data_IF_949505186955
#
_entry.id   IF_949505186955
#
_cell.length_a   1.000
_cell.length_b   1.000
_cell.length_c   1.000
_cell.angle_alpha   90.00
_cell.angle_beta   90.00
_cell.angle_gamma   90.00
#
_symmetry.space_group_name_H-M   'P 1'
#
loop_
_entity.id
_entity.type
_entity.pdbx_description
1 polymer ?
#
# COMPACT_ATOMS: atom_id res chain seq x y z
N UNK A 1 -18.97 -20.24 -28.25
CA UNK A 1 -17.93 -20.06 -27.87
C UNK A 1 -16.34 -20.61 -28.21
N UNK A 2 -15.70 -20.29 -29.23
CA UNK A 2 -14.69 -20.87 -29.62
C UNK A 2 -13.12 -21.03 -28.82
N UNK A 3 -12.67 -21.96 -29.00
CA UNK A 3 -11.21 -21.81 -27.93
C UNK A 3 -10.73 -20.55 -27.85
N UNK A 4 -10.26 -19.93 -29.38
CA UNK A 4 -9.57 -18.60 -28.82
C UNK A 4 -10.19 -17.27 -28.18
N UNK A 5 -11.89 -17.77 -28.16
CA UNK A 5 -12.29 -16.70 -27.40
C UNK A 5 -12.54 -16.98 -25.97
N UNK A 6 -12.46 -17.98 -25.66
CA UNK A 6 -12.08 -18.22 -24.31
C UNK A 6 -10.96 -18.17 -23.53
N UNK A 7 -9.36 -18.12 -24.28
CA UNK A 7 -8.17 -17.93 -24.26
C UNK A 7 -8.12 -16.14 -24.05
N UNK A 8 -8.72 -15.36 -24.89
CA UNK A 8 -8.86 -14.08 -25.19
C UNK A 8 -9.01 -13.39 -23.55
N UNK A 9 -10.53 -14.08 -23.72
CA UNK A 9 -11.31 -13.65 -22.20
C UNK A 9 -10.47 -13.69 -20.58
N UNK A 10 -9.93 -15.16 -20.84
CA UNK A 10 -8.97 -15.27 -19.87
C UNK A 10 -7.78 -14.40 -19.45
N UNK A 11 -7.44 -13.76 -20.63
CA UNK A 11 -6.15 -13.40 -20.45
C UNK A 11 -6.68 -12.00 -19.98
N UNK A 12 -7.89 -11.09 -20.88
CA UNK A 12 -8.28 -9.86 -20.59
C UNK A 12 -8.61 -9.73 -18.85
N UNK A 13 -9.03 -10.78 -18.11
CA UNK A 13 -9.58 -11.40 -16.40
C UNK A 13 -8.47 -10.68 -15.88
N UNK A 14 -7.08 -11.43 -16.57
CA UNK A 14 -5.50 -11.51 -15.66
C UNK A 14 -5.14 -9.68 -15.83
N UNK A 15 -5.44 -9.01 -16.63
CA UNK A 15 -5.12 -7.85 -16.65
C UNK A 15 -5.30 -7.23 -16.10
N UNK A 16 -6.88 -7.15 -16.20
CA UNK A 16 -7.89 -6.48 -14.91
C UNK A 16 -7.41 -6.80 -13.57
N UNK A 17 -7.67 -7.58 -12.82
CA UNK A 17 -7.19 -8.32 -11.83
C UNK A 17 -6.17 -7.47 -11.54
N UNK A 18 -4.48 -7.51 -12.32
CA UNK A 18 -3.35 -6.93 -11.93
C UNK A 18 -3.57 -5.57 -11.96
N UNK A 19 -4.27 -4.94 -12.85
CA UNK A 19 -4.80 -3.25 -12.43
C UNK A 19 -5.50 -2.69 -11.57
N UNK A 20 -6.37 -3.72 -10.78
CA UNK A 20 -7.35 -3.69 -9.82
C UNK A 20 -6.35 -3.35 -8.56
N UNK A 21 -5.37 -4.84 -8.70
CA UNK A 21 -4.18 -4.75 -7.66
C UNK A 21 -3.71 -3.75 -7.63
N UNK A 22 -2.90 -3.41 -8.94
CA UNK A 22 -2.09 -1.78 -8.90
C UNK A 22 -2.71 -0.82 -8.25
N UNK A 23 -4.16 -0.36 -8.37
CA UNK A 23 -4.51 0.38 -8.23
C UNK A 23 -4.95 0.66 -6.31
N UNK A 24 -5.54 -0.42 -6.14
CA UNK A 24 -5.12 -0.73 -4.76
C UNK A 24 -4.14 -0.27 -4.12
N UNK A 25 -2.85 -0.88 -4.11
CA UNK A 25 -1.59 -0.70 -3.75
C UNK A 25 -1.21 0.90 -3.64
N UNK A 26 -1.53 1.31 -5.20
CA UNK A 26 -1.21 2.74 -5.36
C UNK A 26 -1.75 3.62 -4.34
N UNK A 27 -3.14 3.73 -3.79
CA UNK A 27 -4.11 4.02 -2.74
C UNK A 27 -3.57 3.63 -1.45
N UNK A 28 -3.69 2.49 -1.18
CA UNK A 28 -3.21 2.72 0.01
C UNK A 28 -1.69 2.68 0.77
N UNK A 29 -0.62 3.03 -0.40
CA UNK A 29 1.11 3.21 -0.48
C UNK A 29 0.90 4.90 -0.11
N UNK A 30 -0.41 5.95 -0.34
CA UNK A 30 -0.40 7.10 -0.63
C UNK A 30 -0.88 7.40 0.89
N UNK A 31 -2.24 6.37 1.43
CA UNK A 31 -2.61 6.34 2.87
C UNK A 31 -1.88 6.05 3.82
N UNK A 32 -1.08 4.90 3.77
CA UNK A 32 0.37 4.96 4.66
C UNK A 32 1.18 6.19 5.15
N UNK A 33 1.79 6.78 4.20
CA UNK A 33 2.28 7.91 4.19
C UNK A 33 1.76 8.97 4.87
N UNK A 34 0.64 9.35 4.31
CA UNK A 34 -0.32 9.97 5.36
C UNK A 34 -0.15 9.99 6.30
N UNK A 35 -0.91 8.46 7.05
CA UNK A 35 -1.09 8.27 9.07
C UNK A 35 0.21 8.48 9.03
N UNK A 36 1.64 7.95 8.46
CA UNK A 36 2.93 7.91 9.07
C UNK A 36 2.73 9.68 9.23
N UNK A 37 2.49 10.31 7.99
CA UNK A 37 2.92 12.07 8.39
C UNK A 37 1.88 12.20 9.75
N UNK A 38 0.94 12.26 9.92
CA UNK A 38 -0.19 12.38 10.84
C UNK A 38 0.31 12.18 12.21
N UNK A 39 1.19 11.20 12.41
CA UNK A 39 1.76 10.68 13.84
C UNK A 39 3.16 11.87 13.91
N UNK A 40 4.06 11.80 12.44
CA UNK A 40 4.54 12.04 13.32
C UNK A 40 4.42 13.97 13.72
N UNK A 41 3.50 14.43 12.46
CA UNK A 41 3.13 15.89 13.40
C UNK A 41 2.30 16.09 14.77
N UNK A 42 2.28 15.00 15.07
CA UNK A 42 1.23 14.71 16.38
C UNK A 42 2.26 14.48 17.79
N UNK A 43 3.52 13.83 17.19
CA UNK A 43 4.36 13.36 18.38
C UNK A 43 5.64 14.44 17.97
N UNK A 44 5.38 15.89 17.51
CA UNK A 44 6.18 16.57 16.98
C UNK A 44 7.92 16.05 17.18
N UNK A 45 7.74 15.08 16.24
CA UNK A 45 9.05 14.37 16.20
C UNK A 45 10.11 15.26 15.17
N UNK A 46 10.53 16.38 15.81
CA UNK A 46 11.51 16.90 14.88
C UNK A 46 12.52 16.89 14.98
N UNK A 47 13.32 15.95 15.87
CA UNK A 47 14.30 15.34 15.94
C UNK A 47 14.68 14.21 15.33
N UNK A 48 13.48 13.71 14.81
CA UNK A 48 14.08 12.69 13.47
C UNK A 48 12.95 12.51 12.15
N UNK A 49 12.92 13.97 12.13
CA UNK A 49 12.59 14.53 10.57
C UNK A 49 13.13 14.38 9.55
N UNK A 50 14.70 14.88 9.79
CA UNK A 50 15.98 14.22 8.69
C UNK A 50 15.73 12.70 7.97
N UNK A 51 15.55 11.57 8.98
CA UNK A 51 15.75 10.72 8.70
C UNK A 51 13.88 10.27 8.39
N UNK A 52 12.85 10.28 8.74
CA UNK A 52 12.34 10.24 8.51
C UNK A 52 11.26 10.43 6.85
N UNK A 53 11.49 11.79 6.67
CA UNK A 53 11.48 11.90 5.28
C UNK A 53 11.89 11.57 3.69
N UNK A 54 13.01 10.45 4.54
CA UNK A 54 13.51 9.80 3.37
C UNK A 54 12.25 8.80 3.18
N UNK A 55 11.63 8.06 3.17
CA UNK A 55 10.74 6.69 3.11
C UNK A 55 10.47 7.42 1.23
N UNK A 56 10.03 5.94 1.21
CA UNK A 56 9.81 6.00 -0.33
C UNK A 56 9.28 5.17 -0.50
N UNK A 57 7.54 4.87 -1.23
CA UNK A 57 6.38 3.70 -1.85
C UNK A 57 6.63 3.85 -2.97
N UNK A 58 7.22 2.62 -3.66
CA UNK A 58 6.66 2.25 -4.68
C UNK A 58 5.95 0.93 -5.17
N UNK A 59 5.36 0.96 -6.24
CA UNK A 59 4.10 -0.26 -6.92
C UNK A 59 4.72 -0.43 -8.62
N UNK A 60 4.69 -2.00 -7.85
CA UNK A 60 5.46 -2.68 -9.44
C UNK A 60 4.12 -3.76 -9.60
N UNK A 61 3.48 -3.14 -10.88
CA UNK A 61 2.48 -4.28 -11.21
C UNK A 61 1.69 -4.91 -9.54
N UNK A 62 1.79 -5.58 -9.05
CA UNK A 62 1.36 -6.29 -7.97
C UNK A 62 1.73 -6.39 -6.87
N UNK A 63 3.15 -5.42 -7.01
CA UNK A 63 4.28 -5.25 -5.32
C UNK A 63 4.08 -3.98 -4.79
N UNK A 64 3.95 -4.27 -3.57
CA UNK A 64 4.16 -2.65 -2.82
C UNK A 64 5.30 -2.60 -2.77
N UNK A 65 6.59 -2.19 -3.16
CA UNK A 65 7.79 -1.72 -1.97
C UNK A 65 8.03 -0.92 -1.05
N UNK A 66 8.34 -0.75 -0.01
CA UNK A 66 8.53 0.13 0.65
C UNK A 66 10.03 0.58 1.38
N UNK A 67 10.65 1.26 0.74
CA UNK A 67 12.46 2.04 1.78
C UNK A 67 12.30 2.63 2.32
N UNK A 68 12.63 2.38 3.53
CA UNK A 68 12.14 2.93 4.81
C UNK A 68 14.36 2.86 5.49
N UNK A 69 14.39 4.32 6.29
CA UNK A 69 15.46 3.91 6.96
C UNK A 69 15.80 2.78 8.27
N UNK A 70 16.43 2.38 8.46
CA UNK A 70 16.24 0.85 9.95
C UNK A 70 15.83 1.91 10.57
N UNK A 71 16.45 2.62 10.93
CA UNK A 71 16.18 3.62 12.31
C UNK A 71 14.70 3.92 12.79
N UNK A 72 13.91 4.17 11.60
CA UNK A 72 12.45 3.89 11.85
C UNK A 72 11.91 2.49 12.66
N UNK A 73 12.36 1.62 12.58
CA UNK A 73 12.01 0.56 13.32
C UNK A 73 12.26 0.85 14.80
N UNK A 74 13.10 1.47 15.01
CA UNK A 74 13.46 1.66 16.82
C UNK A 74 13.04 2.83 17.38
N UNK A 75 12.21 3.67 16.61
CA UNK A 75 11.30 4.44 16.87
C UNK A 75 9.98 4.36 17.43
N UNK A 76 9.49 2.98 17.31
CA UNK A 76 8.15 2.24 17.29
C UNK A 76 8.89 1.43 18.86
N UNK A 77 9.87 1.43 19.09
CA UNK A 77 9.92 0.67 20.45
C UNK A 77 10.78 1.70 21.73
N UNK A 78 10.45 1.09 23.03
CA UNK A 78 9.95 1.33 24.19
C UNK A 78 11.65 2.03 25.12
N UNK A 79 12.90 0.74 24.12
CA UNK A 79 13.94 1.40 25.04
C UNK A 79 14.93 1.19 24.14
N UNK A 80 15.45 1.88 23.43
CA UNK A 80 17.13 2.27 22.60
C UNK A 80 18.12 2.80 23.68
N UNK A 81 18.84 1.58 23.89
CA UNK A 81 19.95 2.56 25.06
C UNK A 81 19.52 2.61 26.41
N UNK A 82 18.72 1.87 27.04
CA UNK A 82 18.51 1.95 28.15
C UNK A 82 17.83 3.18 29.05
N UNK A 83 17.71 4.01 28.22
CA UNK A 83 16.57 4.99 28.46
C UNK A 83 15.48 5.14 27.64
N UNK A 84 14.13 5.09 29.18
CA UNK A 84 12.75 4.87 28.78
C UNK A 84 12.34 6.00 28.08
N UNK A 85 12.07 5.69 26.85
CA UNK A 85 11.00 6.68 25.29
C UNK A 85 9.98 6.18 25.54
N UNK A 86 9.15 7.12 25.07
CA UNK A 86 7.76 6.56 24.99
C UNK A 86 7.74 6.75 23.64
N UNK A 87 7.07 4.98 23.19
CA UNK A 87 6.95 3.91 21.72
C UNK A 87 6.16 5.18 20.77
N UNK A 88 6.92 5.80 19.53
CA UNK A 88 5.49 6.10 18.39
C UNK A 88 5.17 5.39 17.50
N UNK A 89 4.35 4.68 17.52
CA UNK A 89 4.14 3.33 16.57
C UNK A 89 4.17 4.34 15.42
N UNK A 90 5.02 4.24 14.21
CA UNK A 90 4.85 5.16 12.93
C UNK A 90 5.10 3.93 12.21
N UNK A 91 5.72 3.22 12.06
CA UNK A 91 6.15 1.49 11.46
C UNK A 91 5.29 0.49 11.55
N UNK A 92 5.59 -0.12 12.34
CA UNK A 92 4.68 -1.82 12.13
C UNK A 92 3.24 -1.63 12.41
N UNK A 93 2.99 -0.99 13.42
CA UNK A 93 1.67 -0.27 13.52
C UNK A 93 0.47 -0.04 12.53
N UNK A 94 1.21 1.15 11.56
CA UNK A 94 0.74 1.68 10.10
C UNK A 94 0.82 0.79 9.06
N UNK A 95 1.31 0.32 9.21
CA UNK A 95 1.78 -0.89 7.75
C UNK A 95 0.49 -1.91 8.37
N UNK A 96 0.63 -2.71 9.37
CA UNK A 96 -0.21 -4.22 9.34
C UNK A 96 -1.51 -3.23 9.29
N UNK A 97 -2.06 -2.03 9.89
CA UNK A 97 -3.25 -1.87 9.33
C UNK A 97 -3.35 -1.69 8.41
N UNK A 98 -2.94 -0.82 7.50
CA UNK A 98 -3.22 -0.63 6.00
C UNK A 98 -2.70 -1.82 5.52
N UNK A 99 -2.13 -3.12 5.68
CA UNK A 99 -2.14 -4.59 5.39
C UNK A 99 -3.54 -5.12 5.39
N UNK A 100 -3.88 -4.94 6.25
CA UNK A 100 -5.40 -5.63 6.64
C UNK A 100 -6.13 -4.84 5.73
N UNK A 101 -6.22 -3.56 5.36
CA UNK A 101 -7.16 -2.52 4.42
C UNK A 101 -6.82 -3.52 2.88
N UNK A 102 -5.58 -3.16 2.34
CA UNK A 102 -4.93 -4.38 1.22
C UNK A 102 -5.79 -5.51 1.16
N UNK A 103 -5.97 -6.45 2.08
CA UNK A 103 -6.37 -7.35 2.12
C UNK A 103 -8.16 -7.63 1.77
N UNK A 104 -8.87 -6.71 2.72
CA UNK A 104 -10.09 -6.30 2.37
C UNK A 104 -10.96 -6.36 1.38
N UNK A 105 -9.54 -5.16 0.72
CA UNK A 105 -10.04 -4.82 -0.77
C UNK A 105 -9.97 -5.40 -2.11
N UNK A 106 -8.73 -6.46 -1.77
CA UNK A 106 -8.08 -7.38 -2.88
C UNK A 106 -8.95 -8.46 -2.48
N UNK A 107 -9.72 -8.67 -1.58
CA UNK A 107 -10.76 -9.89 -1.64
C UNK A 107 -11.99 -9.32 -1.61
N UNK A 108 -12.68 -8.01 -1.63
CA UNK A 108 -14.11 -7.82 -1.88
C UNK A 108 -14.22 -6.96 -2.72
N UNK A 109 -13.03 -6.19 -3.27
CA UNK A 109 -13.96 -4.62 -3.90
C UNK A 109 -13.28 -5.07 -5.49
N UNK A 110 -13.01 -6.22 -6.34
CA UNK A 110 -13.06 -6.28 -7.48
C UNK A 110 -14.75 -6.45 -8.00
N UNK A 111 -15.45 -5.61 -7.58
CA UNK A 111 -16.96 -5.93 -8.07
C UNK A 111 -16.94 -5.56 -9.59
N UNK A 112 -18.07 -6.24 -10.29
CA UNK A 112 -18.48 -5.57 -12.26
C UNK A 112 -18.11 -4.61 -12.33
N UNK A 113 -18.74 -3.98 -11.86
CA UNK A 113 -18.57 -2.47 -11.91
C UNK A 113 -17.27 -1.46 -12.13
N UNK A 114 -16.70 -2.28 -11.12
CA UNK A 114 -14.91 -1.80 -11.19
C UNK A 114 -13.92 -2.77 -12.18
N UNK A 115 -14.44 -3.88 -12.09
CA UNK A 115 -13.97 -4.60 -13.65
C UNK A 115 -14.47 -3.46 -15.16
N UNK A 116 -15.89 -2.91 -14.96
CA UNK A 116 -16.17 -2.26 -16.11
C UNK A 116 -15.30 -0.89 -16.33
N UNK A 117 -14.89 0.01 -15.14
CA UNK A 117 -14.40 1.15 -15.17
C UNK A 117 -13.23 0.44 -15.73
N UNK A 118 -12.35 0.19 -14.98
CA UNK A 118 -11.01 -0.48 -15.71
C UNK A 118 -11.07 -1.12 -16.66
N UNK A 119 -11.81 -1.78 -17.27
CA UNK A 119 -11.88 -2.04 -18.50
C UNK A 119 -12.00 -1.07 -19.78
N UNK A 120 -12.79 0.37 -19.66
CA UNK A 120 -12.82 1.51 -19.92
C UNK A 120 -11.86 1.64 -19.97
N UNK A 121 -11.19 2.43 -18.48
CA UNK A 121 -9.79 3.24 -18.31
C UNK A 121 -8.55 2.35 -19.21
N UNK A 122 -8.73 1.21 -19.26
CA UNK A 122 -7.11 0.66 -20.65
C UNK A 122 -7.51 0.04 -21.60
N UNK A 123 -8.98 0.41 -21.98
CA UNK A 123 -9.48 -0.05 -23.34
C UNK A 123 -9.69 -1.66 -23.47
N UNK A 124 -9.84 -2.39 -22.45
CA UNK A 124 -9.92 -4.08 -22.12
C UNK A 124 -11.14 -4.32 -22.83
N UNK A 125 -11.20 -5.14 -23.58
CA UNK A 125 -12.96 -5.65 -23.68
C UNK A 125 -13.06 -6.79 -22.66
N UNK A 126 -14.34 -6.47 -21.67
CA UNK A 126 -14.49 -7.89 -21.45
C UNK A 126 -15.35 -8.78 -22.04
#
# INVERSE_FOLDING_TARGET
MSAIETLKSRNNLKVLEQKYIERVLKDESTEINRAQERLISRFNVKKYVPEITQRKFRVVGTRLESTHPIRERFIDMRRTSGVRQRPIPLHNKVIYGHFNNIINKLAYGLTEEIKQTIGQEYNIQL
#
